data_IF_151797146097
#
_entry.id   IF_151797146097
#
_cell.length_a   1.000
_cell.length_b   1.000
_cell.length_c   1.000
_cell.angle_alpha   90.00
_cell.angle_beta   90.00
_cell.angle_gamma   90.00
#
_symmetry.space_group_name_H-M   'P 1'
#
loop_
_entity.id
_entity.type
_entity.pdbx_description
1 polymer ?
#
# COMPACT_ATOMS: atom_id res chain seq x y z
N UNK A 1 -13.54 -17.62 19.53
CA UNK A 1 -14.20 -16.78 18.09
C UNK A 1 -12.95 -16.51 17.39
N UNK A 2 -12.43 -15.92 16.27
CA UNK A 2 -11.68 -14.34 16.26
C UNK A 2 -11.75 -13.10 16.58
N UNK A 3 -10.43 -13.11 17.34
CA UNK A 3 -10.49 -11.55 18.36
C UNK A 3 -11.20 -10.47 16.77
N UNK A 4 -11.41 -10.47 16.05
CA UNK A 4 -11.63 -9.89 14.53
C UNK A 4 -13.32 -9.71 14.82
N UNK A 5 -13.50 -11.20 14.92
CA UNK A 5 -15.20 -11.15 15.13
C UNK A 5 -15.77 -10.65 15.88
N UNK A 6 -14.96 -11.15 17.53
CA UNK A 6 -15.52 -10.50 19.04
C UNK A 6 -15.48 -8.92 19.02
N UNK A 7 -14.45 -8.53 18.48
CA UNK A 7 -14.75 -6.76 18.72
C UNK A 7 -15.97 -6.16 17.82
N UNK A 8 -15.92 -6.87 16.41
CA UNK A 8 -16.64 -6.29 15.49
C UNK A 8 -18.14 -6.31 15.92
N UNK A 9 -18.58 -7.62 17.33
CA UNK A 9 -19.84 -7.91 18.00
C UNK A 9 -19.75 -6.91 19.12
N UNK A 10 -18.59 -6.11 20.00
CA UNK A 10 -18.42 -5.03 20.32
C UNK A 10 -18.95 -4.02 19.79
N UNK A 11 -18.50 -3.40 18.81
CA UNK A 11 -18.91 -2.67 18.30
C UNK A 11 -20.19 -2.07 18.32
N UNK A 12 -21.44 -2.59 18.51
CA UNK A 12 -22.52 -2.60 18.68
C UNK A 12 -22.80 -1.79 20.54
N UNK A 13 -21.74 -2.02 21.25
CA UNK A 13 -21.63 -0.65 22.48
C UNK A 13 -20.58 0.61 22.10
N UNK A 14 -19.97 -0.01 21.35
CA UNK A 14 -18.82 1.43 21.28
C UNK A 14 -18.89 1.44 19.53
N UNK A 15 -19.37 2.38 19.19
CA UNK A 15 -19.34 2.40 17.21
C UNK A 15 -18.35 2.89 16.94
N UNK A 16 -17.79 3.93 17.64
CA UNK A 16 -16.68 4.47 17.44
C UNK A 16 -15.51 3.61 17.15
N UNK A 17 -15.34 2.15 17.51
CA UNK A 17 -14.11 1.32 16.94
C UNK A 17 -14.26 1.03 15.66
N UNK A 18 -15.52 1.05 14.72
CA UNK A 18 -15.59 0.69 13.47
C UNK A 18 -14.37 1.33 12.27
N UNK A 19 -14.08 2.87 12.71
CA UNK A 19 -13.65 3.55 11.95
C UNK A 19 -11.91 2.51 12.16
N UNK A 20 -12.13 2.00 13.17
CA UNK A 20 -10.01 1.23 12.82
C UNK A 20 -10.86 0.13 11.74
N UNK A 21 -11.62 -0.62 11.62
CA UNK A 21 -11.84 -1.68 11.39
C UNK A 21 -12.55 -1.68 9.46
N UNK A 22 -11.81 -1.17 8.67
CA UNK A 22 -11.80 -0.74 7.09
C UNK A 22 -12.08 -1.86 6.57
N UNK A 23 -12.42 -2.03 5.32
CA UNK A 23 -12.83 -2.80 4.32
C UNK A 23 -11.30 -3.39 3.36
N UNK A 24 -10.79 -4.44 4.06
CA UNK A 24 -9.56 -5.31 3.35
C UNK A 24 -8.60 -4.79 4.63
N UNK A 25 -8.54 -4.20 5.68
CA UNK A 25 -7.54 -4.55 6.32
C UNK A 25 -8.44 -5.27 7.50
N UNK A 26 -7.54 -6.13 7.94
CA UNK A 26 -7.17 -6.43 9.14
C UNK A 26 -6.55 -6.70 10.66
N UNK A 27 -6.62 -5.33 11.23
CA UNK A 27 -5.94 -4.80 12.19
C UNK A 27 -6.28 -5.87 13.57
N UNK A 28 -5.49 -7.22 13.31
CA UNK A 28 -5.62 -8.18 14.70
C UNK A 28 -5.36 -7.35 16.07
N UNK A 29 -4.24 -6.90 16.26
CA UNK A 29 -3.44 -5.53 17.88
C UNK A 29 -4.70 -4.93 17.99
N UNK A 30 -5.38 -4.38 16.67
CA UNK A 30 -6.46 -3.38 17.47
C UNK A 30 -7.88 -4.02 17.73
N UNK A 31 -8.15 -5.24 17.02
CA UNK A 31 -9.13 -6.49 17.77
C UNK A 31 -8.89 -7.07 19.45
N UNK A 32 -7.44 -7.13 19.00
CA UNK A 32 -7.17 -7.82 21.08
C UNK A 32 -7.17 -6.78 21.81
N UNK A 33 -6.61 -5.64 21.61
CA UNK A 33 -6.61 -4.41 22.39
C UNK A 33 -8.11 -4.13 22.58
N UNK A 34 -9.36 -4.04 21.75
CA UNK A 34 -10.94 -3.66 21.77
C UNK A 34 -11.58 -4.82 23.20
N UNK A 35 -11.10 -6.49 22.75
CA UNK A 35 -11.04 -7.08 23.30
C UNK A 35 -10.75 -7.24 25.21
N UNK A 36 -8.91 -7.02 25.01
CA UNK A 36 -8.92 -6.42 26.42
C UNK A 36 -9.63 -5.44 27.31
N UNK A 37 -9.76 -4.62 26.72
CA UNK A 37 -10.51 -3.58 27.61
C UNK A 37 -12.13 -3.91 27.90
N UNK A 38 -12.69 -4.48 26.91
CA UNK A 38 -13.85 -5.20 27.55
C UNK A 38 -13.92 -6.10 28.34
N UNK A 39 -13.05 -7.59 28.53
CA UNK A 39 -12.32 -7.48 29.52
C UNK A 39 -12.10 -7.43 30.91
N UNK A 40 -11.13 -6.56 30.75
CA UNK A 40 -11.00 -5.42 32.06
C UNK A 40 -12.24 -4.53 32.62
N UNK A 41 -12.90 -4.75 32.02
CA UNK A 41 -14.63 -3.66 32.34
C UNK A 41 -15.43 -5.06 33.45
N UNK A 42 -15.34 -6.14 32.77
CA UNK A 42 -16.17 -7.24 33.00
C UNK A 42 -15.64 -8.11 34.09
N UNK A 43 -14.41 -8.00 34.09
CA UNK A 43 -13.62 -8.48 35.04
C UNK A 43 -13.39 -9.92 34.81
N UNK A 44 -13.54 -10.47 32.88
CA UNK A 44 -13.91 -11.71 32.45
C UNK A 44 -12.38 -12.01 31.76
N UNK A 45 -11.94 -13.03 32.00
CA UNK A 45 -10.63 -13.73 31.70
C UNK A 45 -11.15 -13.87 30.13
N UNK A 46 -12.16 -14.65 29.66
CA UNK A 46 -13.01 -15.08 28.10
C UNK A 46 -13.34 -13.85 27.57
N UNK A 47 -13.09 -13.48 26.36
CA UNK A 47 -13.40 -12.61 25.31
C UNK A 47 -15.24 -12.64 25.16
N UNK A 48 -15.85 -14.07 25.05
CA UNK A 48 -17.11 -14.35 25.11
C UNK A 48 -17.46 -14.30 26.04
N UNK A 49 -17.23 -14.76 27.31
CA UNK A 49 -17.60 -14.00 28.79
C UNK A 49 -18.21 -12.69 28.90
N UNK A 50 -16.81 -11.75 27.91
CA UNK A 50 -17.26 -10.43 28.53
C UNK A 50 -18.28 -10.13 27.74
N UNK A 51 -18.54 -10.13 26.40
CA UNK A 51 -19.85 -10.20 25.59
C UNK A 51 -20.41 -10.38 26.18
N UNK A 52 -21.05 -11.39 26.76
CA UNK A 52 -22.31 -11.81 27.05
C UNK A 52 -21.99 -10.93 28.30
N UNK A 53 -21.41 -10.66 29.57
CA UNK A 53 -21.57 -10.07 30.58
C UNK A 53 -22.31 -8.64 30.12
N UNK A 54 -21.80 -7.78 29.06
CA UNK A 54 -21.95 -6.39 28.50
C UNK A 54 -23.34 -6.36 27.81
N UNK A 55 -23.94 -7.52 27.34
CA UNK A 55 -25.35 -8.03 26.66
C UNK A 55 -26.13 -7.83 28.16
N UNK A 56 -26.34 -9.08 28.97
CA UNK A 56 -26.73 -9.01 29.92
C UNK A 56 -26.82 -7.75 31.20
N UNK A 57 -26.05 -6.48 31.08
CA UNK A 57 -25.77 -5.60 31.80
C UNK A 57 -25.35 -4.63 31.66
N UNK A 58 -26.19 -3.61 31.10
CA UNK A 58 -26.18 -2.14 30.45
C UNK A 58 -25.28 -1.55 31.21
N UNK A 59 -24.86 -1.62 32.25
CA UNK A 59 -23.91 -1.10 33.57
C UNK A 59 -22.31 -1.25 33.02
N UNK A 60 -22.26 -2.26 32.32
CA UNK A 60 -20.93 -2.85 31.54
C UNK A 60 -20.59 -2.34 30.55
N UNK A 61 -21.62 -2.49 29.45
CA UNK A 61 -21.99 -1.73 28.26
C UNK A 61 -21.53 0.12 28.10
N UNK A 62 -21.71 0.47 29.61
CA UNK A 62 -21.48 1.84 29.32
C UNK A 62 -20.14 2.45 29.58
N UNK A 63 -19.83 1.36 30.67
CA UNK A 63 -18.29 1.45 31.42
C UNK A 63 -17.16 0.93 30.06
N UNK A 64 -17.83 0.12 29.05
CA UNK A 64 -16.75 0.13 27.90
C UNK A 64 -16.76 0.29 26.77
N UNK A 65 -18.31 1.65 26.97
CA UNK A 65 -18.03 2.85 25.94
C UNK A 65 -17.42 3.69 26.37
N UNK A 66 -17.29 4.33 27.73
CA UNK A 66 -16.34 5.38 28.35
C UNK A 66 -14.81 5.02 28.43
N UNK A 67 -14.86 3.78 28.30
CA UNK A 67 -13.10 2.54 28.29
C UNK A 67 -12.86 2.97 27.33
N UNK A 68 -13.25 2.67 25.96
CA UNK A 68 -12.95 2.87 24.91
C UNK A 68 -12.93 4.49 24.20
N UNK A 69 -13.63 5.23 24.79
CA UNK A 69 -13.37 6.60 24.57
C UNK A 69 -11.93 7.07 25.49
N UNK A 70 -11.57 6.56 26.27
CA UNK A 70 -10.48 7.56 27.71
C UNK A 70 -9.18 6.27 26.74
N UNK A 71 -9.50 5.35 26.06
CA UNK A 71 -8.22 4.96 25.41
C UNK A 71 -8.27 5.50 24.24
N UNK A 72 -9.16 5.85 23.36
CA UNK A 72 -9.15 6.55 21.96
C UNK A 72 -7.64 6.95 21.33
N UNK A 73 -6.89 7.65 22.15
CA UNK A 73 -5.58 8.04 21.63
C UNK A 73 -4.69 6.67 21.45
N UNK A 74 -4.64 5.66 22.69
CA UNK A 74 -3.98 4.92 22.51
C UNK A 74 -4.11 3.65 21.23
N UNK A 75 -5.59 3.70 21.29
CA UNK A 75 -6.31 2.73 19.73
C UNK A 75 -5.53 3.53 18.84
N UNK A 76 -5.47 4.62 18.11
CA UNK A 76 -5.24 5.91 17.23
C UNK A 76 -3.68 5.32 17.21
N UNK A 77 -2.94 5.17 18.42
CA UNK A 77 -1.49 5.20 18.28
C UNK A 77 -1.15 3.35 17.51
N UNK A 78 -1.83 2.47 18.39
CA UNK A 78 -2.03 0.96 17.71
C UNK A 78 -1.94 0.90 16.26
N UNK A 79 -3.35 1.74 15.50
CA UNK A 79 -3.81 1.78 14.93
C UNK A 79 -2.98 2.79 13.31
N UNK A 80 -2.33 3.61 14.04
CA UNK A 80 -0.93 4.24 13.06
C UNK A 80 -0.38 3.50 13.12
N UNK A 81 0.59 2.83 14.68
CA UNK A 81 1.86 2.05 14.45
C UNK A 81 1.62 0.77 13.15
N UNK A 82 0.89 0.37 13.23
CA UNK A 82 0.43 -1.04 11.85
C UNK A 82 0.59 -0.51 10.46
N UNK A 83 -0.08 0.77 10.37
CA UNK A 83 -0.19 1.32 9.39
C UNK A 83 1.24 2.02 8.80
N UNK A 84 1.94 2.29 10.14
CA UNK A 84 3.63 2.42 9.56
C UNK A 84 4.25 1.73 9.27
N UNK A 85 3.71 0.77 9.97
CA UNK A 85 4.83 -0.78 9.52
C UNK A 85 4.51 -1.25 8.43
N UNK A 86 3.22 -0.77 7.80
CA UNK A 86 2.97 -1.49 6.39
C UNK A 86 3.75 -0.65 5.48
N UNK A 87 3.97 0.44 5.47
CA UNK A 87 4.78 1.36 4.83
C UNK A 87 5.89 1.43 5.20
N UNK A 88 6.68 1.27 6.33
CA UNK A 88 7.53 0.78 7.04
C UNK A 88 8.63 0.00 5.75
N UNK A 89 7.53 -1.51 5.58
CA UNK A 89 7.51 -2.50 4.93
C UNK A 89 7.64 -2.26 3.32
N UNK A 90 6.83 -1.07 2.92
CA UNK A 90 7.38 -1.01 1.20
C UNK A 90 8.40 -0.31 1.09
N UNK A 91 8.61 0.84 2.18
CA UNK A 91 10.14 1.26 2.35
C UNK A 91 11.14 0.57 2.38
N UNK A 92 11.48 -0.58 3.27
CA UNK A 92 12.16 -1.92 3.16
C UNK A 92 12.55 -2.58 1.51
N UNK A 93 11.33 -2.88 1.49
CA UNK A 93 11.65 -3.78 0.09
C UNK A 93 11.80 -2.46 -1.45
N UNK A 94 11.73 -1.26 -1.01
CA UNK A 94 12.85 -0.59 -1.70
C UNK A 94 13.78 -0.12 -1.58
N UNK A 95 14.19 -0.11 -0.07
CA UNK A 95 15.43 -0.31 0.77
C UNK A 95 16.12 -1.38 0.18
N UNK A 96 15.45 -3.16 0.27
CA UNK A 96 16.27 -4.09 0.34
C UNK A 96 17.05 -4.19 -1.63
N UNK A 97 16.52 -3.26 -2.22
CA UNK A 97 16.93 -3.02 -3.63
C UNK A 97 17.87 -1.66 -3.87
N UNK A 98 18.32 -0.84 -2.52
CA UNK A 98 18.97 0.00 -2.31
C UNK A 98 18.95 1.37 -3.77
N UNK A 99 17.42 1.89 -3.96
CA UNK A 99 17.13 2.52 -4.98
C UNK A 99 17.62 2.58 -6.31
N UNK A 100 18.41 0.91 -6.62
CA UNK A 100 18.84 0.71 -7.78
C UNK A 100 17.88 -0.36 -8.37
N UNK A 101 17.26 -0.14 -9.19
CA UNK A 101 16.58 -0.56 -10.21
C UNK A 101 17.15 -1.63 -11.20
N UNK A 102 17.98 -2.60 -10.69
CA UNK A 102 18.73 -3.60 -11.55
C UNK A 102 17.57 -3.96 -12.67
N UNK A 103 16.40 -4.41 -12.35
CA UNK A 103 15.70 -4.64 -13.43
C UNK A 103 14.62 -3.82 -14.41
N UNK A 104 15.30 -2.41 -13.95
CA UNK A 104 14.79 -1.39 -14.91
C UNK A 104 16.43 -0.93 -16.15
N UNK A 105 17.48 -0.95 -15.14
CA UNK A 105 18.84 -0.89 -15.78
C UNK A 105 18.90 -1.93 -16.54
N UNK A 106 18.37 -2.96 -16.37
CA UNK A 106 19.11 -4.49 -17.39
C UNK A 106 17.56 -4.26 -18.69
N UNK A 107 16.81 -3.86 -18.36
CA UNK A 107 15.71 -3.34 -19.31
C UNK A 107 16.11 -2.21 -20.32
N UNK A 108 16.84 -0.88 -20.23
CA UNK A 108 17.07 -0.45 -20.70
C UNK A 108 18.60 -0.45 -21.14
N UNK A 109 18.97 -1.12 -20.97
CA UNK A 109 20.35 -1.80 -21.47
C UNK A 109 20.10 -3.32 -22.14
N UNK A 110 19.17 -3.68 -22.33
CA UNK A 110 18.35 -4.86 -23.43
C UNK A 110 17.49 -4.21 -24.43
N UNK A 111 17.13 -3.11 -24.06
CA UNK A 111 16.68 -2.17 -25.17
C UNK A 111 17.71 -1.53 -26.58
N UNK A 112 18.28 -0.95 -25.82
CA UNK A 112 20.09 -0.16 -26.70
C UNK A 112 20.33 -1.09 -27.13
N UNK A 113 20.90 -2.49 -26.82
CA UNK A 113 21.17 -3.49 -27.55
C UNK A 113 20.34 -4.24 -28.93
N UNK A 114 19.33 -4.25 -28.77
CA UNK A 114 18.38 -4.25 -29.41
C UNK A 114 17.41 -3.24 -30.65
N UNK A 115 18.08 -2.55 -30.62
CA UNK A 115 17.80 -1.20 -31.82
C UNK A 115 19.20 -0.97 -32.37
N UNK A 116 20.50 -1.30 -31.61
CA UNK A 116 21.56 -1.79 -32.19
C UNK A 116 21.63 -2.82 -33.04
N UNK A 117 21.39 -3.61 -32.40
CA UNK A 117 21.17 -5.31 -32.96
C UNK A 117 20.22 -5.09 -34.80
N UNK A 118 19.53 -4.36 -34.26
CA UNK A 118 18.38 -4.54 -35.49
C UNK A 118 19.07 -3.54 -36.74
N UNK A 119 19.25 -2.40 -36.19
CA UNK A 119 20.25 -1.68 -36.94
C UNK A 119 21.29 -2.09 -37.92
N UNK A 120 22.19 -2.88 -36.90
CA UNK A 120 23.49 -3.80 -37.42
C UNK A 120 23.05 -4.61 -38.70
N UNK A 121 21.94 -5.45 -38.20
CA UNK A 121 20.81 -6.16 -39.51
C UNK A 121 20.56 -5.75 -40.59
N UNK A 122 19.61 -4.23 -40.48
CA UNK A 122 19.62 -4.14 -41.52
C UNK A 122 20.49 -3.39 -42.43
N UNK A 123 21.51 -3.05 -41.73
CA UNK A 123 22.82 -2.03 -42.33
C UNK A 123 23.62 -3.15 -43.04
N UNK A 124 24.08 -4.17 -42.16
CA UNK A 124 24.94 -4.93 -43.40
C UNK A 124 24.30 -6.34 -43.89
N UNK A 125 22.70 -5.46 -44.44
CA UNK A 125 21.97 -6.12 -45.95
C UNK A 125 21.46 -7.42 -45.40
N UNK A 126 22.03 -8.26 -44.06
CA UNK A 126 21.25 -9.47 -43.84
C UNK A 126 19.97 -9.47 -43.74
N UNK A 127 19.15 -8.65 -43.17
CA UNK A 127 17.90 -8.40 -43.43
C UNK A 127 17.44 -6.98 -44.34
N UNK A 128 16.39 -7.29 -45.42
CA UNK A 128 16.09 -6.42 -46.05
C UNK A 128 14.95 -5.94 -45.14
N UNK A 129 15.04 -4.14 -45.23
CA UNK A 129 14.36 -3.27 -44.68
C UNK A 129 12.64 -3.19 -45.00
N UNK A 130 12.54 -3.57 -46.47
CA UNK A 130 11.29 -3.28 -47.36
C UNK A 130 10.48 -4.99 -47.19
N UNK A 131 11.37 -5.97 -46.36
CA UNK A 131 10.29 -7.37 -46.48
C UNK A 131 9.85 -7.41 -45.46
N UNK A 132 8.46 -8.48 -45.16
CA UNK A 132 7.94 -8.26 -43.58
C UNK A 132 8.96 -8.70 -42.67
N UNK A 133 10.13 -9.47 -42.29
CA UNK A 133 10.85 -9.36 -41.32
C UNK A 133 11.52 -7.90 -41.60
N UNK A 134 11.80 -7.27 -42.26
CA UNK A 134 12.48 -6.29 -41.86
C UNK A 134 11.52 -5.35 -41.50
N UNK A 135 10.17 -4.82 -42.06
CA UNK A 135 9.38 -4.19 -41.60
C UNK A 135 8.75 -4.39 -40.07
N UNK A 136 8.86 -5.92 -39.59
CA UNK A 136 8.71 -6.45 -38.59
C UNK A 136 9.55 -5.72 -37.32
N UNK A 137 10.90 -5.87 -37.89
CA UNK A 137 11.66 -5.31 -36.71
C UNK A 137 12.12 -3.87 -36.56
N UNK A 138 11.52 -2.97 -37.83
CA UNK A 138 11.76 -1.88 -37.63
C UNK A 138 10.49 -1.36 -37.22
N UNK A 139 9.53 -1.74 -37.22
CA UNK A 139 8.09 -1.48 -35.44
C UNK A 139 8.88 -1.77 -34.75
N UNK A 140 9.22 -2.83 -34.37
CA UNK A 140 9.60 -3.37 -32.68
C UNK A 140 11.29 -2.23 -32.26
N UNK A 141 12.07 -2.29 -33.44
CA UNK A 141 12.66 -1.24 -33.31
C UNK A 141 12.09 0.18 -32.78
N UNK A 142 11.50 0.79 -33.61
CA UNK A 142 10.66 2.16 -33.28
C UNK A 142 9.95 1.84 -31.81
N UNK A 143 9.25 1.26 -31.32
CA UNK A 143 8.91 0.91 -30.01
C UNK A 143 10.10 1.15 -28.80
N UNK A 144 11.36 0.45 -29.03
CA UNK A 144 12.31 0.24 -28.24
C UNK A 144 12.93 1.38 -28.38
N UNK A 145 13.06 2.74 -29.09
CA UNK A 145 13.78 3.43 -29.31
C UNK A 145 12.71 4.36 -28.38
N UNK A 146 11.50 4.78 -29.07
CA UNK A 146 10.08 5.64 -27.82
C UNK A 146 10.18 5.27 -26.46
N UNK A 147 10.47 3.74 -26.20
CA UNK A 147 10.42 3.24 -24.63
C UNK A 147 11.95 4.01 -23.94
N UNK A 148 13.32 4.18 -24.73
CA UNK A 148 14.10 4.56 -24.32
C UNK A 148 14.62 6.19 -24.08
N UNK A 149 13.63 6.82 -25.28
CA UNK A 149 12.98 8.61 -25.15
C UNK A 149 12.51 8.73 -23.60
N UNK A 150 11.73 7.49 -23.44
CA UNK A 150 10.52 7.98 -22.08
C UNK A 150 11.38 7.83 -20.90
N UNK A 151 12.69 7.23 -20.56
CA UNK A 151 13.61 6.92 -19.92
C UNK A 151 14.16 8.08 -19.59
N UNK A 152 15.03 8.02 -20.75
CA UNK A 152 15.67 10.15 -21.11
C UNK A 152 14.56 11.02 -20.17
N UNK A 153 13.28 11.33 -20.71
CA UNK A 153 12.60 12.25 -20.10
C UNK A 153 12.57 12.02 -18.70
N UNK A 154 12.21 11.23 -18.16
CA UNK A 154 12.37 10.71 -16.57
C UNK A 154 13.36 10.73 -16.00
N UNK A 155 14.59 10.47 -16.71
CA UNK A 155 16.33 11.37 -15.67
C UNK A 155 16.44 12.71 -15.89
N UNK A 156 16.00 13.30 -16.77
CA UNK A 156 16.24 15.06 -17.42
C UNK A 156 15.63 16.08 -17.14
N UNK A 157 14.30 15.30 -17.23
CA UNK A 157 13.18 16.57 -17.17
C UNK A 157 12.11 16.98 -17.06
N UNK A 158 11.06 15.75 -17.42
CA UNK A 158 9.65 15.36 -16.92
C UNK A 158 9.14 15.19 -15.76
N UNK A 159 9.83 13.97 -15.19
CA UNK A 159 9.30 13.33 -13.94
C UNK A 159 9.45 14.38 -13.04
N UNK A 160 10.67 15.81 -12.62
CA UNK A 160 10.29 16.06 -11.29
C UNK A 160 9.34 16.75 -11.37
N UNK A 161 8.94 17.55 -12.55
CA UNK A 161 7.59 18.54 -12.20
C UNK A 161 6.28 17.73 -11.70
N UNK A 162 5.86 16.52 -12.26
CA UNK A 162 4.97 15.34 -11.43
C UNK A 162 5.81 15.45 -9.97
N UNK A 163 6.86 15.05 -9.67
CA UNK A 163 6.84 14.88 -7.86
C UNK A 163 6.56 16.18 -7.32
N UNK A 164 6.69 17.61 -8.19
CA UNK A 164 6.82 18.93 -7.46
C UNK A 164 4.79 18.92 -7.33
N UNK A 165 4.35 18.58 -8.65
CA UNK A 165 2.52 18.28 -8.74
C UNK A 165 1.97 17.56 -7.59
N UNK A 166 2.55 16.26 -7.32
CA UNK A 166 2.09 15.37 -6.13
C UNK A 166 2.29 16.21 -5.13
N UNK A 167 4.10 16.69 -5.00
CA UNK A 167 3.83 17.27 -3.32
C UNK A 167 3.10 19.14 -3.36
N UNK A 168 2.50 19.44 -4.55
CA UNK A 168 1.74 20.24 -4.17
C UNK A 168 0.21 20.11 -4.16
N UNK A 169 0.20 19.22 -4.62
CA UNK A 169 -1.44 18.41 -4.10
C UNK A 169 -1.34 17.31 -2.72
N UNK A 170 -0.49 17.07 -2.23
CA UNK A 170 -0.19 17.10 -0.83
C UNK A 170 -0.22 17.83 0.52
N UNK A 171 0.05 19.01 -0.42
CA UNK A 171 -0.17 20.10 0.74
C UNK A 171 -1.13 21.45 0.07
N UNK A 172 -1.76 20.53 -0.18
CA UNK A 172 -3.33 21.43 -0.53
C UNK A 172 -3.93 21.07 0.90
N UNK A 173 -4.66 22.15 1.37
CA UNK A 173 -5.55 21.79 2.43
C UNK A 173 -6.69 21.21 2.16
N UNK A 174 -6.84 20.05 2.90
CA UNK A 174 -8.52 19.21 2.10
C UNK A 174 -9.52 20.72 2.12
N UNK A 175 -10.04 21.04 0.79
CA UNK A 175 -10.97 22.10 0.98
C UNK A 175 -12.10 21.84 2.22
N UNK A 176 -12.61 22.97 2.97
CA UNK A 176 -13.59 22.47 3.36
C UNK A 176 -14.85 23.31 2.35
#
# INVERSE_FOLDING_TARGET
MDPITIALSLAQFAPSILRYFGVGEKPVAMAERVVQIAQTVTGTQSPEAALAAMRENQQFAQQFNLAVLAADTELEKVYLADRANARARDVEVRKVNAGQNRRADVMLICAFVAVIAIAGLLSLGKVDGASAVGGFLLTIGGMFARNIGTAFDFEFGSSRGSKEKDGLIAQMPNGR
#
